data_IF_165699212824
#
_entry.id   IF_165699212824
#
_cell.length_a   1.000
_cell.length_b   1.000
_cell.length_c   1.000
_cell.angle_alpha   90.00
_cell.angle_beta   90.00
_cell.angle_gamma   90.00
#
_symmetry.space_group_name_H-M   'P 1'
#
loop_
_entity.id
_entity.type
_entity.pdbx_description
1 polymer ?
#
# COMPACT_ATOMS: atom_id res chain seq x y z
N UNK A 1 63.97 6.46 22.93
CA UNK A 1 62.88 7.04 23.16
C UNK A 1 61.68 7.50 22.95
N UNK A 2 62.06 8.60 21.74
CA UNK A 2 60.95 9.08 20.52
C UNK A 2 60.84 7.88 19.76
N UNK A 3 61.78 7.02 19.45
CA UNK A 3 61.30 6.25 18.41
C UNK A 3 59.87 5.18 18.59
N UNK A 4 59.32 4.66 19.96
CA UNK A 4 58.41 4.21 20.27
C UNK A 4 57.16 4.48 20.29
N UNK A 5 57.56 5.78 20.42
CA UNK A 5 55.74 7.27 20.34
C UNK A 5 55.58 6.86 19.36
N UNK A 6 55.87 6.79 18.44
CA UNK A 6 55.49 6.75 17.21
C UNK A 6 55.19 5.70 16.67
N UNK A 7 55.42 4.43 17.03
CA UNK A 7 55.05 3.16 16.17
C UNK A 7 53.74 2.77 17.15
N UNK A 8 53.74 3.57 18.47
CA UNK A 8 52.41 3.31 19.34
C UNK A 8 50.83 4.00 18.57
N UNK A 9 51.77 5.25 18.08
CA UNK A 9 50.71 6.29 17.81
C UNK A 9 50.15 5.97 16.17
N UNK A 10 50.90 5.12 15.37
CA UNK A 10 50.68 4.60 14.01
C UNK A 10 49.55 3.20 14.36
N UNK A 11 49.72 2.17 15.12
CA UNK A 11 49.09 1.10 15.58
C UNK A 11 47.62 1.62 16.33
N UNK A 12 47.51 2.77 17.23
CA UNK A 12 46.69 3.08 17.85
C UNK A 12 45.71 3.74 16.44
N UNK A 13 46.02 4.13 15.61
CA UNK A 13 45.04 5.20 14.15
C UNK A 13 44.74 3.88 13.54
N UNK A 14 45.67 3.15 13.21
CA UNK A 14 44.82 1.72 12.57
C UNK A 14 43.90 0.94 13.45
N UNK A 15 43.79 1.10 14.34
CA UNK A 15 42.92 0.28 15.27
C UNK A 15 41.75 1.17 15.42
N UNK A 16 41.38 2.87 15.64
CA UNK A 16 40.46 3.25 14.96
C UNK A 16 39.79 3.35 13.99
N UNK A 17 40.43 3.06 12.75
CA UNK A 17 40.23 3.14 11.35
C UNK A 17 39.60 1.55 11.12
N UNK A 18 40.22 0.41 11.71
CA UNK A 18 39.03 -0.90 11.93
C UNK A 18 37.81 -0.66 12.39
N UNK A 19 37.80 0.02 13.26
CA UNK A 19 36.40 -0.04 13.87
C UNK A 19 35.64 0.61 13.54
N UNK A 20 35.45 1.40 12.60
CA UNK A 20 34.62 2.24 11.65
C UNK A 20 33.79 1.41 10.16
N UNK A 21 34.73 0.55 10.51
CA UNK A 21 34.53 -0.16 8.54
C UNK A 21 33.30 -1.40 9.32
N UNK A 22 32.79 -1.20 10.73
CA UNK A 22 32.22 -3.02 11.03
C UNK A 22 30.45 -2.24 11.23
N UNK A 23 30.26 -0.83 11.08
CA UNK A 23 28.80 -0.71 11.52
C UNK A 23 28.06 -0.55 10.37
N UNK A 24 28.51 -0.77 8.57
CA UNK A 24 27.81 -0.47 7.82
C UNK A 24 26.82 -1.34 7.35
N UNK A 25 26.88 -2.87 7.49
CA UNK A 25 26.07 -3.92 7.26
C UNK A 25 24.87 -4.44 7.77
N UNK A 26 24.69 -3.83 8.95
CA UNK A 26 23.18 -4.10 9.37
C UNK A 26 22.15 -3.07 8.62
N UNK A 27 22.33 -2.14 8.01
CA UNK A 27 21.06 -0.93 7.50
C UNK A 27 20.55 -1.39 6.28
N UNK A 28 21.39 -2.43 5.20
CA UNK A 28 21.36 -2.70 4.10
C UNK A 28 19.92 -4.13 4.01
N UNK A 29 20.51 -4.78 4.75
CA UNK A 29 19.07 -5.90 4.81
C UNK A 29 17.67 -5.80 5.67
N UNK A 30 17.67 -4.46 6.27
CA UNK A 30 16.10 -4.48 6.62
C UNK A 30 15.64 -3.61 5.47
N UNK A 31 16.35 -2.59 4.75
CA UNK A 31 15.57 -1.64 3.69
C UNK A 31 15.06 -2.40 2.32
N UNK A 32 16.21 -3.14 2.22
CA UNK A 32 15.88 -4.28 1.30
C UNK A 32 15.05 -5.38 1.33
N UNK A 33 14.65 -5.68 2.26
CA UNK A 33 13.61 -6.74 2.86
C UNK A 33 12.61 -6.04 2.15
N UNK A 34 12.20 -4.70 3.57
CA UNK A 34 11.17 -4.16 3.03
C UNK A 34 10.54 -3.40 1.53
N UNK A 35 11.87 -3.22 0.63
CA UNK A 35 11.39 -2.75 -0.67
C UNK A 35 10.96 -3.83 -1.35
N UNK A 36 11.43 -4.92 -0.89
CA UNK A 36 10.66 -6.26 -1.71
C UNK A 36 9.29 -6.42 -1.88
N UNK A 37 9.08 -6.30 -0.27
CA UNK A 37 7.80 -6.94 0.74
C UNK A 37 6.86 -5.80 -0.11
N UNK A 38 6.95 -4.79 -0.29
CA UNK A 38 6.15 -3.21 -0.70
C UNK A 38 5.75 -3.93 -2.55
N UNK A 39 6.91 -4.27 -3.38
CA UNK A 39 7.06 -4.79 -4.11
C UNK A 39 5.52 -5.73 -4.68
N UNK A 40 6.00 -6.93 -3.89
CA UNK A 40 5.24 -8.15 -3.98
C UNK A 40 3.43 -7.61 -3.83
N UNK A 41 3.45 -6.53 -2.49
CA UNK A 41 1.88 -6.67 -2.11
C UNK A 41 1.26 -5.30 -3.23
N UNK A 42 2.27 -4.74 -4.26
CA UNK A 42 1.73 -3.76 -5.32
C UNK A 42 1.17 -4.99 -6.41
N UNK A 43 2.00 -6.31 -6.57
CA UNK A 43 1.83 -7.35 -7.71
C UNK A 43 0.79 -7.65 -7.51
N UNK A 44 0.21 -8.44 -6.29
CA UNK A 44 -0.43 -8.52 -5.67
C UNK A 44 -2.17 -8.41 -6.00
N UNK A 45 -1.53 -6.68 -5.93
CA UNK A 45 -2.98 -5.66 -5.80
C UNK A 45 -3.69 -5.42 -7.47
N UNK A 46 -2.41 -5.48 -8.24
CA UNK A 46 -2.64 -5.55 -9.91
C UNK A 46 -3.24 -6.59 -10.22
N UNK A 47 -2.55 -7.97 -9.73
CA UNK A 47 -3.24 -9.39 -10.10
C UNK A 47 -4.79 -9.27 -9.98
N UNK A 48 -5.21 -9.05 -8.48
CA UNK A 48 -6.26 -8.79 -7.88
C UNK A 48 -7.13 -7.97 -9.13
N UNK A 49 -6.54 -6.75 -8.89
CA UNK A 49 -7.47 -5.93 -10.25
C UNK A 49 -8.00 -6.34 -11.29
N UNK A 50 -6.52 -6.67 -12.28
CA UNK A 50 -6.74 -7.43 -13.21
C UNK A 50 -7.93 -8.66 -13.66
N UNK A 51 -7.85 -9.76 -12.28
CA UNK A 51 -8.81 -10.85 -12.48
C UNK A 51 -10.13 -9.93 -12.49
N UNK A 52 -10.23 -9.53 -11.94
CA UNK A 52 -12.14 -8.40 -11.07
C UNK A 52 -12.18 -7.76 -12.27
N UNK A 53 -11.29 -7.12 -12.83
CA UNK A 53 -11.72 -5.77 -13.52
C UNK A 53 -11.53 -5.41 -15.20
N UNK A 54 -10.54 -6.16 -15.50
CA UNK A 54 -10.06 -6.56 -16.60
C UNK A 54 -10.08 -5.44 -17.16
N UNK A 55 -10.37 -5.44 -18.59
CA UNK A 55 -10.73 -4.75 -19.67
C UNK A 55 -11.50 -3.31 -19.05
N UNK A 56 -12.02 -3.54 -17.96
CA UNK A 56 -12.65 -2.55 -17.40
C UNK A 56 -12.05 -1.35 -17.05
N UNK A 57 -10.82 -1.79 -16.27
CA UNK A 57 -9.64 -0.67 -15.86
C UNK A 57 -9.58 0.78 -16.98
N UNK A 58 -9.22 1.65 -16.84
CA UNK A 58 -9.06 3.05 -17.70
C UNK A 58 -7.89 3.28 -17.25
N UNK A 59 -7.77 3.74 -15.55
CA UNK A 59 -6.19 4.31 -15.33
C UNK A 59 -6.10 3.74 -14.05
N UNK A 60 -4.64 4.04 -13.96
CA UNK A 60 -3.93 3.23 -12.93
C UNK A 60 -3.29 4.80 -12.00
N UNK A 61 -3.37 4.86 -10.63
CA UNK A 61 -2.43 5.52 -10.19
C UNK A 61 -1.17 5.12 -8.57
N UNK A 62 -0.76 4.86 -8.43
CA UNK A 62 0.00 4.30 -7.47
C UNK A 62 0.77 5.73 -6.30
N UNK A 63 0.49 5.40 -5.26
CA UNK A 63 0.66 6.19 -4.34
C UNK A 63 1.89 5.88 -2.99
N UNK A 64 2.94 5.94 -2.88
CA UNK A 64 3.89 5.44 -1.88
C UNK A 64 4.17 6.38 -1.13
N UNK A 65 3.94 6.13 0.73
CA UNK A 65 4.34 6.37 1.55
C UNK A 65 5.28 5.59 2.52
N UNK A 66 6.11 6.31 3.38
CA UNK A 66 7.07 5.40 4.62
C UNK A 66 6.35 3.73 4.98
N UNK A 67 4.91 4.12 5.21
CA UNK A 67 4.26 3.34 5.96
C UNK A 67 3.20 2.67 5.48
N UNK A 68 2.56 3.03 3.73
CA UNK A 68 1.82 3.27 3.39
C UNK A 68 1.91 2.54 1.96
N UNK A 69 1.43 1.74 1.71
CA UNK A 69 1.14 1.30 -0.70
C UNK A 69 -0.10 2.07 -0.70
N UNK A 70 -0.41 2.22 -1.75
CA UNK A 70 -2.04 2.45 -2.10
C UNK A 70 -1.97 2.67 -4.07
N UNK A 71 -2.60 1.62 -4.37
CA UNK A 71 -2.96 1.22 -5.56
C UNK A 71 -4.29 2.08 -5.99
N UNK A 72 -4.85 2.95 -6.74
CA UNK A 72 -6.14 3.07 -7.06
C UNK A 72 -6.14 3.09 -8.51
N UNK A 73 -7.32 2.39 -8.78
CA UNK A 73 -8.09 2.27 -10.48
C UNK A 73 -9.24 2.76 -10.45
N UNK A 74 -9.26 3.42 -11.71
CA UNK A 74 -10.52 4.13 -12.29
C UNK A 74 -11.34 2.87 -13.09
N UNK A 75 -12.12 2.18 -12.83
CA UNK A 75 -12.53 1.16 -13.56
C UNK A 75 -14.17 1.48 -14.16
N UNK A 76 -14.59 1.51 -15.04
CA UNK A 76 -15.66 2.09 -15.80
C UNK A 76 -16.62 0.85 -16.08
N UNK A 77 -17.90 0.61 -15.27
CA UNK A 77 -19.21 0.45 -15.03
C UNK A 77 -20.30 0.69 -16.08
N UNK A 78 -20.78 0.27 -16.78
CA UNK A 78 -22.33 0.59 -17.16
C UNK A 78 -23.57 0.64 -16.39
N UNK A 79 -23.02 -0.26 -15.35
CA UNK A 79 -24.30 -0.20 -14.76
C UNK A 79 -24.28 0.68 -13.47
N UNK A 80 -25.51 1.49 -13.66
CA UNK A 80 -25.54 2.57 -12.89
C UNK A 80 -26.17 2.36 -10.97
N UNK A 81 -26.31 1.23 -10.85
CA UNK A 81 -26.86 0.36 -9.85
C UNK A 81 -25.53 0.15 -9.03
N UNK A 82 -25.32 0.64 -7.95
CA UNK A 82 -23.98 0.08 -6.87
C UNK A 82 -24.15 -1.17 -6.26
N UNK A 83 -25.38 -1.75 -6.31
CA UNK A 83 -25.59 -2.42 -5.23
C UNK A 83 -25.47 -3.66 -6.10
N UNK A 84 -26.19 -3.73 -7.47
CA UNK A 84 -25.95 -4.78 -8.76
C UNK A 84 -24.50 -4.89 -9.03
N UNK A 85 -23.11 -3.90 -8.95
CA UNK A 85 -22.20 -3.89 -9.64
C UNK A 85 -21.39 -4.81 -8.26
N UNK A 86 -21.39 -4.66 -7.20
CA UNK A 86 -21.24 -4.92 -5.33
C UNK A 86 -21.56 -6.52 -5.91
N UNK A 87 -23.23 -7.12 -5.97
CA UNK A 87 -23.14 -8.47 -6.44
C UNK A 87 -22.36 -9.22 -7.18
N UNK A 88 -22.26 -8.29 -8.29
CA UNK A 88 -21.65 -9.02 -9.41
C UNK A 88 -19.84 -9.87 -8.77
N UNK A 89 -19.74 -8.62 -8.31
CA UNK A 89 -18.22 -8.30 -8.09
C UNK A 89 -17.76 -9.36 -6.95
N UNK A 90 -18.63 -9.43 -5.69
CA UNK A 90 -18.43 -10.23 -4.74
C UNK A 90 -17.62 -11.35 -4.77
N UNK A 91 -18.22 -12.31 -5.81
CA UNK A 91 -17.66 -13.97 -5.62
C UNK A 91 -16.23 -13.17 -6.24
N UNK A 92 -16.17 -12.81 -7.16
CA UNK A 92 -14.42 -12.57 -7.74
C UNK A 92 -13.46 -12.03 -6.53
N UNK A 93 -14.39 -11.05 -6.11
CA UNK A 93 -13.35 -11.14 -4.55
C UNK A 93 -13.14 -12.02 -3.70
N UNK A 94 -14.53 -12.06 -3.50
CA UNK A 94 -13.80 -13.64 -2.29
C UNK A 94 -12.85 -14.98 -2.71
N UNK A 95 -13.23 -15.11 -4.12
CA UNK A 95 -11.71 -15.92 -4.54
C UNK A 95 -10.74 -15.63 -4.82
N UNK A 96 -10.34 -13.94 -4.41
CA UNK A 96 -9.30 -13.55 -4.06
C UNK A 96 -8.45 -13.26 -2.99
N UNK A 97 -9.60 -13.95 -1.72
CA UNK A 97 -9.46 -13.32 -0.84
C UNK A 97 -9.72 -12.17 0.16
N UNK A 98 -10.47 -11.29 -0.82
CA UNK A 98 -11.34 -10.51 -0.25
C UNK A 98 -12.55 -10.89 0.56
N UNK A 99 -12.65 -10.02 1.94
CA UNK A 99 -13.77 -10.30 2.72
C UNK A 99 -14.67 -9.17 2.58
N UNK A 100 -15.86 -8.73 2.43
CA UNK A 100 -16.69 -7.73 3.07
C UNK A 100 -16.56 -7.39 4.37
N UNK A 101 -16.29 -6.49 4.86
CA UNK A 101 -16.16 -5.84 6.19
C UNK A 101 -17.14 -4.72 6.71
N UNK A 102 -17.38 -3.75 6.08
CA UNK A 102 -18.75 -2.60 5.95
C UNK A 102 -18.98 -1.88 5.29
N UNK A 103 -20.03 -1.04 5.19
CA UNK A 103 -20.06 0.02 4.14
C UNK A 103 -19.81 1.42 4.86
N UNK A 104 -18.72 2.14 4.71
CA UNK A 104 -18.62 3.36 5.20
C UNK A 104 -18.76 5.02 4.07
N UNK A 105 -20.05 5.58 4.84
CA UNK A 105 -20.23 6.75 3.63
C UNK A 105 -20.83 5.72 2.29
N UNK A 106 -19.87 5.77 1.34
CA UNK A 106 -20.55 5.51 0.29
C UNK A 106 -19.35 4.62 -0.39
N UNK A 107 -18.83 4.22 0.05
CA UNK A 107 -17.45 3.05 0.01
C UNK A 107 -17.77 1.52 0.71
N UNK A 108 -17.41 0.67 -0.15
CA UNK A 108 -17.62 -0.81 -0.04
C UNK A 108 -16.43 -1.02 0.48
N UNK A 109 -16.29 -1.66 2.11
CA UNK A 109 -14.72 -1.72 2.81
C UNK A 109 -14.54 -3.50 2.52
N UNK A 110 -13.73 -3.74 2.09
CA UNK A 110 -13.00 -5.55 1.65
C UNK A 110 -11.37 -5.36 2.44
N UNK A 111 -11.42 -6.35 3.27
CA UNK A 111 -10.30 -6.53 3.82
C UNK A 111 -9.46 -8.31 3.70
N UNK A 112 -8.20 -8.17 3.42
CA UNK A 112 -7.94 -9.77 3.08
C UNK A 112 -7.75 -10.25 4.11
N UNK A 113 -6.34 -11.17 4.36
CA UNK A 113 -5.88 -11.85 5.41
C UNK A 113 -4.79 -10.75 5.96
N UNK A 114 -3.99 -10.28 5.45
CA UNK A 114 -2.78 -9.62 5.87
C UNK A 114 -3.20 -8.45 6.38
N UNK A 115 -4.67 -8.13 6.63
CA UNK A 115 -4.97 -6.74 6.91
C UNK A 115 -4.76 -5.44 6.09
N UNK A 116 -4.91 -6.10 4.53
CA UNK A 116 -4.95 -4.21 3.40
C UNK A 116 -6.54 -4.77 3.47
N UNK A 117 -6.58 -3.45 2.84
CA UNK A 117 -7.88 -2.47 2.49
C UNK A 117 -8.00 -2.73 1.32
N UNK A 118 -9.57 -2.62 0.67
CA UNK A 118 -9.90 -2.10 -0.36
C UNK A 118 -10.98 -1.83 -0.49
N UNK A 119 -11.30 -0.39 -1.28
CA UNK A 119 -12.11 0.11 -1.29
C UNK A 119 -12.91 0.24 -2.22
N UNK A 120 -13.69 0.49 -2.77
CA UNK A 120 -15.01 0.26 -3.83
C UNK A 120 -15.42 1.53 -3.63
N UNK A 121 -15.55 3.07 -4.54
CA UNK A 121 -16.37 3.51 -3.88
C UNK A 121 -17.14 4.02 -5.70
N UNK A 122 -18.38 4.29 -5.41
CA UNK A 122 -19.08 4.15 -6.91
C UNK A 122 -18.85 5.49 -7.13
N UNK A 123 -19.35 5.76 -8.42
CA UNK A 123 -19.71 7.13 -9.24
C UNK A 123 -20.76 7.70 -8.43
N UNK A 124 -19.95 9.05 -7.78
CA UNK A 124 -20.55 9.74 -6.83
C UNK A 124 -20.15 11.01 -7.57
N UNK A 125 -21.28 12.15 -6.93
CA UNK A 125 -21.05 13.66 -6.79
C UNK A 125 -20.00 14.33 -6.70
N UNK A 126 -19.77 15.23 -6.60
CA UNK A 126 -18.44 15.95 -6.24
C UNK A 126 -18.26 16.08 -4.79
N UNK A 127 -17.10 15.93 -4.11
CA UNK A 127 -16.86 16.26 -2.68
C UNK A 127 -17.25 14.98 -1.45
N UNK A 128 -17.33 13.77 -2.08
CA UNK A 128 -17.34 12.39 -1.26
C UNK A 128 -15.66 11.97 -1.13
N UNK A 129 -15.27 11.95 -0.05
CA UNK A 129 -14.28 11.70 0.31
C UNK A 129 -14.00 10.78 0.67
N UNK A 130 -12.88 9.95 -0.18
CA UNK A 130 -12.79 8.27 0.61
C UNK A 130 -12.34 8.28 1.67
N UNK A 131 -12.60 7.24 2.44
CA UNK A 131 -12.03 6.55 3.42
C UNK A 131 -10.44 6.37 3.73
N UNK A 132 -9.48 7.39 2.64
CA UNK A 132 -8.57 6.94 3.04
C UNK A 132 -7.56 7.95 4.60
N UNK A 133 -7.47 7.22 5.27
CA UNK A 133 -7.15 8.33 6.25
C UNK A 133 -6.67 9.96 6.22
N UNK A 134 -6.36 10.04 5.11
CA UNK A 134 -5.64 11.57 5.04
C UNK A 134 -6.38 12.26 4.19
N UNK A 135 -7.68 12.28 4.10
CA UNK A 135 -8.84 13.63 3.67
C UNK A 135 -8.24 14.32 2.17
N UNK A 136 -7.80 13.20 1.32
CA UNK A 136 -8.05 13.42 0.00
C UNK A 136 -8.98 13.16 -0.47
N UNK A 137 -10.00 13.89 -0.65
CA UNK A 137 -11.15 14.42 -1.76
C UNK A 137 -10.89 14.04 -3.06
N UNK A 138 -11.93 12.90 -3.62
CA UNK A 138 -11.72 13.14 -5.06
C UNK A 138 -12.61 13.71 -5.80
N UNK A 139 -12.05 14.89 -6.19
CA UNK A 139 -12.54 16.19 -7.06
C UNK A 139 -13.11 15.90 -8.56
N UNK A 140 -13.47 14.82 -8.40
CA UNK A 140 -13.90 14.46 -9.89
C UNK A 140 -15.34 13.88 -9.89
N UNK A 141 -16.14 14.75 -11.03
CA UNK A 141 -17.41 13.79 -11.19
C UNK A 141 -16.63 12.61 -11.92
N UNK A 142 -17.71 11.76 -12.21
CA UNK A 142 -16.88 10.63 -12.33
C UNK A 142 -17.85 9.55 -12.77
N UNK A 143 -17.73 8.90 -14.16
CA UNK A 143 -18.73 7.89 -14.69
C UNK A 143 -18.10 6.74 -14.19
N UNK A 144 -16.73 6.85 -13.25
CA UNK A 144 -16.39 5.96 -13.02
C UNK A 144 -16.03 5.01 -11.18
N UNK A 145 -16.15 4.22 -10.69
CA UNK A 145 -15.87 3.46 -10.05
C UNK A 145 -14.26 3.66 -9.35
N UNK A 146 -14.22 4.20 -8.32
CA UNK A 146 -12.40 4.34 -8.15
C UNK A 146 -12.69 2.72 -6.78
N UNK A 147 -11.43 2.13 -7.41
CA UNK A 147 -10.92 1.39 -6.77
C UNK A 147 -9.90 1.60 -5.97
N UNK A 148 -9.33 1.45 -4.78
CA UNK A 148 -8.24 1.74 -4.09
C UNK A 148 -7.74 0.60 -3.13
N UNK A 149 -6.85 -0.12 -3.53
CA UNK A 149 -6.25 -1.23 -2.75
C UNK A 149 -4.84 -0.65 -1.95
N UNK A 150 -4.95 -1.16 -0.56
CA UNK A 150 -4.08 -0.11 0.53
C UNK A 150 -3.41 -1.20 1.43
N UNK A 151 -2.18 -0.94 1.25
CA UNK A 151 -1.82 -1.52 2.34
C UNK A 151 -1.06 -0.30 3.38
N UNK A 152 -1.52 -0.44 4.59
CA UNK A 152 -0.83 0.22 5.49
C UNK A 152 -0.71 -0.64 6.76
N UNK A 153 0.84 0.25 7.44
CA UNK A 153 0.89 0.16 8.91
C UNK A 153 0.26 0.66 10.22
N UNK A 154 -0.53 1.90 9.76
CA UNK A 154 -1.35 2.32 10.44
C UNK A 154 -2.53 1.81 10.59
N UNK A 155 -2.95 2.26 12.02
CA UNK A 155 -4.17 1.86 12.42
C UNK A 155 -5.57 2.20 12.38
N UNK A 156 -5.11 3.90 11.13
CA UNK A 156 -6.65 4.30 10.91
C UNK A 156 -7.32 3.58 10.22
N UNK A 157 -7.24 2.54 9.15
CA UNK A 157 -7.96 2.03 8.59
C UNK A 157 -8.71 0.54 8.87
N UNK A 158 -9.68 0.56 8.56
CA UNK A 158 -10.92 -0.50 8.82
C UNK A 158 -9.81 -1.84 9.30
N UNK A 159 -9.50 -2.14 8.24
CA UNK A 159 -9.21 -3.35 8.51
C UNK A 159 -7.65 -3.67 9.34
N UNK A 160 -7.22 -2.89 9.93
CA UNK A 160 -6.15 -2.72 11.47
C UNK A 160 -7.06 -2.04 12.68
N UNK A 161 -8.17 -1.91 12.71
CA UNK A 161 -8.65 -1.21 13.91
C UNK A 161 -9.04 -2.08 15.20
N UNK A 162 -8.72 -3.28 14.60
CA UNK A 162 -9.54 -4.54 15.12
C UNK A 162 -8.45 -5.34 15.96
N UNK A 163 -6.67 -5.20 15.65
CA UNK A 163 -6.08 -6.06 15.32
C UNK A 163 -4.66 -5.80 16.93
#
# INVERSE_FOLDING_TARGET
METWNKVFLKLMIIILIGAFCVSCDTITKSEVTIVENKNIVIEKFKSDAEYIFGKKILDEKKFSSYNSERLIFQVKDLEQNSDNFIDKIDGLLNKRGWNYKEKYKEAYIYCDRDMNQLELVPPIKIGTVMQSGEGQSLNQLVDYWNIGFIHSRHKRYVCNMNS
#
